data_IF_989717187120
#
_entry.id   IF_989717187120
#
_cell.length_a   1.000
_cell.length_b   1.000
_cell.length_c   1.000
_cell.angle_alpha   90.00
_cell.angle_beta   90.00
_cell.angle_gamma   90.00
#
_symmetry.space_group_name_H-M   'P 1'
#
loop_
_entity.id
_entity.type
_entity.pdbx_description
1 polymer ?
#
# COMPACT_ATOMS: atom_id res chain seq x y z
N UNK A 1 -59.47 -38.63 12.09
CA UNK A 1 -58.66 -39.01 12.17
C UNK A 1 -57.80 -38.30 11.35
N UNK A 2 -57.44 -39.17 10.11
CA UNK A 2 -56.40 -39.05 8.65
C UNK A 2 -56.70 -37.01 8.33
N UNK A 3 -57.80 -36.86 7.97
CA UNK A 3 -57.69 -35.34 7.79
C UNK A 3 -57.66 -34.39 9.10
N UNK A 4 -57.39 -34.45 10.25
CA UNK A 4 -57.03 -34.07 11.49
C UNK A 4 -55.43 -33.56 11.68
N UNK A 5 -54.52 -34.92 11.16
CA UNK A 5 -53.30 -35.36 11.07
C UNK A 5 -52.80 -34.69 9.36
N UNK A 6 -53.34 -34.67 8.51
CA UNK A 6 -53.43 -33.85 7.09
C UNK A 6 -52.67 -32.45 7.65
N UNK A 7 -54.10 -32.02 8.45
CA UNK A 7 -54.06 -30.16 8.77
C UNK A 7 -53.09 -30.40 9.45
N UNK A 8 -52.97 -30.93 10.43
CA UNK A 8 -51.80 -30.63 11.81
C UNK A 8 -50.12 -30.63 11.00
N UNK A 9 -50.17 -31.40 9.89
CA UNK A 9 -48.77 -31.61 8.80
C UNK A 9 -49.02 -30.45 8.51
N UNK A 10 -50.03 -30.11 7.62
CA UNK A 10 -49.50 -28.83 6.85
C UNK A 10 -49.17 -27.67 7.59
N UNK A 11 -49.75 -27.20 8.53
CA UNK A 11 -49.84 -26.71 9.60
C UNK A 11 -48.35 -26.61 10.07
N UNK A 12 -47.26 -27.45 10.33
CA UNK A 12 -46.33 -27.73 10.88
C UNK A 12 -45.00 -27.83 9.92
N UNK A 13 -45.52 -28.28 8.61
CA UNK A 13 -45.00 -27.14 7.31
C UNK A 13 -44.51 -26.31 6.77
N UNK A 14 -45.68 -25.41 7.15
CA UNK A 14 -46.26 -23.89 6.87
C UNK A 14 -44.90 -23.29 8.11
N UNK A 15 -44.93 -23.45 9.69
CA UNK A 15 -43.90 -23.25 10.44
C UNK A 15 -42.99 -23.36 9.84
N UNK A 16 -42.15 -24.56 9.54
CA UNK A 16 -41.03 -25.17 9.47
C UNK A 16 -40.58 -23.97 8.12
N UNK A 17 -41.18 -23.91 7.21
CA UNK A 17 -41.08 -22.65 5.94
C UNK A 17 -40.98 -21.46 6.78
N UNK A 18 -41.71 -20.58 7.46
CA UNK A 18 -41.81 -19.74 7.78
C UNK A 18 -40.39 -19.40 8.87
N UNK A 19 -39.71 -20.84 9.99
CA UNK A 19 -38.52 -20.54 10.38
C UNK A 19 -37.57 -20.61 9.45
N UNK A 20 -37.77 -21.21 8.37
CA UNK A 20 -36.22 -21.43 7.32
C UNK A 20 -36.06 -19.93 6.54
N UNK A 21 -37.17 -19.74 6.54
CA UNK A 21 -37.15 -17.84 5.69
C UNK A 21 -36.65 -16.81 6.78
N UNK A 22 -36.64 -17.12 8.13
CA UNK A 22 -36.66 -16.67 8.95
C UNK A 22 -34.95 -16.53 9.66
N UNK A 23 -34.61 -18.02 9.49
CA UNK A 23 -33.04 -17.98 9.81
C UNK A 23 -32.26 -18.22 8.26
N UNK A 24 -32.98 -17.99 7.19
CA UNK A 24 -32.26 -17.36 5.64
C UNK A 24 -31.81 -15.62 5.78
N UNK A 25 -33.10 -14.89 6.20
CA UNK A 25 -32.61 -13.68 6.69
C UNK A 25 -31.82 -13.26 7.22
N UNK A 26 -31.73 -14.05 8.43
CA UNK A 26 -30.62 -13.84 9.59
C UNK A 26 -29.18 -14.07 9.28
N UNK A 27 -29.26 -14.74 8.34
CA UNK A 27 -27.60 -15.55 7.46
C UNK A 27 -27.29 -14.73 6.75
N UNK A 28 -28.46 -13.85 5.84
CA UNK A 28 -28.44 -13.23 5.22
C UNK A 28 -27.57 -11.38 5.55
N UNK A 29 -28.30 -11.20 6.65
CA UNK A 29 -27.76 -9.93 7.34
C UNK A 29 -26.33 -10.58 7.97
N UNK A 30 -26.59 -11.16 8.94
CA UNK A 30 -24.60 -12.12 9.46
C UNK A 30 -23.89 -11.94 8.04
N UNK A 31 -24.23 -12.29 6.90
CA UNK A 31 -23.03 -12.31 6.15
C UNK A 31 -22.90 -11.19 5.67
N UNK A 32 -23.91 -10.47 5.50
CA UNK A 32 -23.26 -8.72 5.48
C UNK A 32 -22.44 -8.14 5.98
N UNK A 33 -22.99 -7.96 7.63
CA UNK A 33 -22.05 -7.77 8.55
C UNK A 33 -20.70 -8.33 8.56
N UNK A 34 -20.21 -9.17 8.26
CA UNK A 34 -19.33 -10.34 8.70
C UNK A 34 -18.39 -9.40 7.16
N UNK A 35 -18.77 -9.07 5.99
CA UNK A 35 -18.55 -8.64 5.14
C UNK A 35 -18.09 -7.06 5.15
N UNK A 36 -18.61 -6.60 5.86
CA UNK A 36 -18.59 -5.27 6.26
C UNK A 36 -17.37 -4.77 7.51
N UNK A 37 -17.19 -5.92 8.51
CA UNK A 37 -16.27 -6.07 9.45
C UNK A 37 -14.96 -6.61 8.70
N UNK A 38 -14.54 -7.43 8.04
CA UNK A 38 -13.52 -7.88 7.60
C UNK A 38 -13.08 -6.28 6.47
N UNK A 39 -14.31 -6.00 5.51
CA UNK A 39 -13.53 -4.20 4.86
C UNK A 39 -12.77 -3.37 5.84
N UNK A 40 -14.20 -2.98 6.65
CA UNK A 40 -13.19 -2.21 7.98
C UNK A 40 -11.92 -2.68 8.75
N UNK A 41 -12.29 -3.45 8.81
CA UNK A 41 -10.26 -4.63 9.05
C UNK A 41 -9.19 -4.04 8.37
N UNK A 42 -9.41 -4.63 7.08
CA UNK A 42 -8.49 -4.70 6.09
C UNK A 42 -8.23 -3.04 6.18
N UNK A 43 -9.01 -2.29 5.97
CA UNK A 43 -8.70 -0.71 6.02
C UNK A 43 -7.96 -0.57 6.86
N UNK A 44 -8.46 -0.77 7.99
CA UNK A 44 -7.65 -0.05 9.88
C UNK A 44 -6.25 -0.62 9.45
N UNK A 45 -5.92 -2.10 9.11
CA UNK A 45 -4.61 -2.77 8.49
C UNK A 45 -3.90 -1.74 7.30
N UNK A 46 -4.38 -1.21 6.37
CA UNK A 46 -3.57 -0.23 5.32
C UNK A 46 -3.24 0.81 5.52
N UNK A 47 -4.20 1.42 6.78
CA UNK A 47 -3.77 2.88 8.10
C UNK A 47 -2.50 2.70 8.49
N UNK A 48 -2.81 1.78 9.62
CA UNK A 48 -1.69 1.20 10.07
C UNK A 48 -0.11 1.11 9.33
N UNK A 49 -0.35 0.12 8.82
CA UNK A 49 0.60 -0.41 7.39
C UNK A 49 1.75 1.26 7.01
N UNK A 50 0.75 1.99 6.48
CA UNK A 50 1.12 3.47 5.72
C UNK A 50 1.78 4.54 7.21
N UNK A 51 1.08 4.40 8.18
CA UNK A 51 1.85 4.71 8.98
C UNK A 51 3.62 4.75 9.89
N UNK A 52 2.85 3.35 9.63
CA UNK A 52 4.42 2.56 10.41
C UNK A 52 5.46 2.44 9.03
N UNK A 53 4.96 2.57 7.57
CA UNK A 53 5.89 2.57 6.82
C UNK A 53 6.73 4.29 6.83
N UNK A 54 5.73 5.26 7.18
CA UNK A 54 6.28 6.66 7.15
C UNK A 54 7.72 6.40 8.75
N UNK A 55 7.46 6.47 9.84
CA UNK A 55 7.62 6.59 10.66
C UNK A 55 9.35 5.66 10.85
N UNK A 56 9.92 4.86 9.88
CA UNK A 56 11.77 4.63 9.83
C UNK A 56 12.30 6.11 8.74
N UNK A 57 11.56 6.52 8.37
CA UNK A 57 11.89 7.46 7.73
C UNK A 57 12.33 9.20 8.19
N UNK A 58 11.28 9.13 9.57
CA UNK A 58 11.23 10.01 9.90
C UNK A 58 12.46 10.11 11.70
N UNK A 59 12.49 9.08 11.61
CA UNK A 59 13.85 8.58 13.47
C UNK A 59 14.87 8.65 11.78
N UNK A 60 15.29 8.20 11.02
CA UNK A 60 16.45 8.50 10.19
C UNK A 60 16.32 9.97 9.75
N UNK A 61 15.14 10.50 9.77
CA UNK A 61 15.87 12.35 9.28
C UNK A 61 15.84 12.70 10.87
N UNK A 62 15.76 12.39 11.65
CA UNK A 62 15.98 13.06 13.19
C UNK A 62 17.95 12.53 13.23
N UNK A 63 18.05 11.59 13.22
CA UNK A 63 19.54 11.08 13.65
C UNK A 63 20.08 11.61 12.39
N UNK A 64 20.18 11.52 11.22
CA UNK A 64 20.66 12.52 10.48
C UNK A 64 20.75 14.12 10.96
N UNK A 65 19.71 14.83 11.21
CA UNK A 65 19.98 16.14 11.62
C UNK A 65 20.41 16.43 12.88
N UNK A 66 20.59 15.10 13.98
CA UNK A 66 21.42 15.19 15.25
C UNK A 66 22.64 15.32 14.68
N UNK A 67 23.26 14.61 13.70
CA UNK A 67 24.67 14.43 13.31
C UNK A 67 25.17 15.52 13.02
N UNK A 68 24.26 15.96 11.96
CA UNK A 68 24.63 17.62 11.58
C UNK A 68 24.69 18.27 12.66
N UNK A 69 24.41 18.72 13.92
CA UNK A 69 23.94 19.14 14.86
C UNK A 69 25.06 19.36 15.65
N UNK A 70 25.99 17.94 15.68
CA UNK A 70 26.82 17.10 16.79
C UNK A 70 28.09 18.48 15.73
N UNK A 71 28.27 18.65 14.72
CA UNK A 71 29.41 18.97 13.94
C UNK A 71 30.71 18.00 13.70
N UNK A 72 31.10 18.68 13.29
CA UNK A 72 33.08 17.78 13.29
C UNK A 72 32.75 17.37 12.17
N UNK A 73 32.23 16.99 11.28
CA UNK A 73 32.11 16.45 9.99
C UNK A 73 32.71 17.40 8.38
N UNK A 74 33.21 16.48 7.89
CA UNK A 74 33.74 17.04 6.19
C UNK A 74 32.35 17.98 5.71
N UNK A 75 32.87 19.15 5.01
CA UNK A 75 31.66 19.87 4.03
C UNK A 75 30.99 18.85 3.07
N UNK A 76 31.97 17.84 2.61
CA UNK A 76 31.35 16.79 1.61
C UNK A 76 30.66 15.98 2.67
N UNK A 77 30.67 15.51 3.47
CA UNK A 77 29.72 14.15 4.52
C UNK A 77 29.01 15.38 4.78
N UNK A 78 29.16 16.34 4.99
CA UNK A 78 27.71 17.49 5.23
C UNK A 78 27.22 17.41 4.25
N UNK A 79 26.96 17.81 3.21
CA UNK A 79 26.59 17.74 1.93
C UNK A 79 25.90 16.63 1.12
N UNK A 80 26.39 15.30 1.72
CA UNK A 80 25.85 13.94 1.54
C UNK A 80 24.68 13.63 2.36
N UNK A 81 24.43 14.12 3.49
CA UNK A 81 23.49 14.24 4.59
C UNK A 81 22.67 15.21 4.11
N UNK A 82 23.16 16.12 3.87
CA UNK A 82 21.51 17.23 3.36
C UNK A 82 20.53 16.34 2.22
N UNK A 83 21.74 15.73 1.50
CA UNK A 83 21.26 15.25 0.11
C UNK A 83 20.25 13.87 0.63
N UNK A 84 20.75 13.23 1.61
CA UNK A 84 19.83 12.01 2.46
C UNK A 84 18.68 12.48 3.26
N UNK A 85 18.59 13.70 3.88
CA UNK A 85 17.78 14.29 4.34
C UNK A 85 16.26 14.99 3.37
N UNK A 86 16.70 15.41 1.89
CA UNK A 86 15.93 15.64 1.15
C UNK A 86 15.33 14.52 0.60
N UNK A 87 16.21 13.67 0.35
CA UNK A 87 15.42 12.04 -0.44
C UNK A 87 14.38 11.34 0.70
N UNK A 88 14.85 11.43 1.95
CA UNK A 88 13.56 10.83 3.04
C UNK A 88 12.68 11.66 3.02
N UNK A 89 12.75 13.17 3.18
CA UNK A 89 11.39 14.30 3.01
C UNK A 89 10.75 13.69 1.86
N UNK A 90 10.96 13.70 0.52
CA UNK A 90 10.16 13.31 -0.73
C UNK A 90 9.41 11.72 -0.58
N UNK A 91 10.62 11.12 0.36
CA UNK A 91 9.55 9.49 0.57
C UNK A 91 8.40 10.06 1.72
N UNK A 92 9.02 10.69 2.70
CA UNK A 92 7.18 10.80 3.26
C UNK A 92 6.36 11.73 2.86
N UNK A 93 6.60 13.14 1.83
CA UNK A 93 5.62 13.57 1.41
C UNK A 93 4.88 12.53 0.38
N UNK A 94 5.61 11.43 -0.47
CA UNK A 94 4.84 10.37 -1.29
C UNK A 94 4.12 9.59 -0.69
N UNK A 95 4.24 9.03 0.21
CA UNK A 95 3.50 8.24 1.93
C UNK A 95 2.91 8.87 2.02
N UNK A 96 2.73 10.27 2.11
CA UNK A 96 1.68 11.00 2.93
C UNK A 96 0.22 11.29 1.88
N UNK A 97 0.70 11.77 0.31
CA UNK A 97 -0.31 12.00 -0.52
C UNK A 97 -0.82 10.51 -0.84
N UNK A 98 -0.11 9.49 -0.72
CA UNK A 98 -0.93 7.73 -0.55
C UNK A 98 -1.86 8.27 0.15
N UNK A 99 -1.61 8.50 1.26
CA UNK A 99 -2.49 8.27 2.88
C UNK A 99 -3.98 9.34 2.87
N UNK A 100 -3.41 10.59 1.87
CA UNK A 100 -4.20 11.71 1.73
C UNK A 100 -5.60 10.67 1.00
N UNK A 101 -5.21 10.40 -0.06
CA UNK A 101 -5.75 9.89 -1.96
C UNK A 101 -6.16 8.69 -0.72
N UNK A 102 -6.21 7.99 -0.36
CA UNK A 102 -6.98 7.02 0.23
C UNK A 102 -8.24 7.17 1.42
N UNK A 103 -7.67 8.19 2.06
CA UNK A 103 -8.68 8.85 2.99
C UNK A 103 -9.84 9.36 2.16
N UNK A 104 -9.59 10.36 1.15
CA UNK A 104 -10.75 10.75 -0.27
C UNK A 104 -11.07 9.81 -0.73
N UNK A 105 -10.61 8.44 -1.25
CA UNK A 105 -11.59 7.69 -1.70
C UNK A 105 -12.46 6.74 -1.01
N UNK A 106 -12.15 6.95 0.47
CA UNK A 106 -12.85 6.44 1.39
C UNK A 106 -14.26 7.27 1.60
N UNK A 107 -14.10 8.92 1.20
CA UNK A 107 -15.63 9.27 2.17
C UNK A 107 -16.35 9.67 0.30
N UNK A 108 -15.90 8.77 -0.97
CA UNK A 108 -16.37 8.79 -1.61
C UNK A 108 -15.95 10.00 -2.81
N UNK A 109 -15.33 10.42 -2.09
CA UNK A 109 -14.91 11.98 -3.25
C UNK A 109 -13.93 11.89 -4.12
N UNK A 110 -13.26 10.48 -4.15
CA UNK A 110 -12.08 10.70 -5.17
C UNK A 110 -11.90 9.28 -6.21
N UNK A 111 -12.44 9.63 -7.18
CA UNK A 111 -12.05 8.69 -8.39
C UNK A 111 -10.59 8.12 -8.53
N UNK A 112 -10.31 7.03 -9.07
CA UNK A 112 -8.97 6.57 -9.22
C UNK A 112 -8.26 7.87 -10.61
N UNK A 113 -7.21 7.91 -10.74
CA UNK A 113 -7.11 8.79 -11.90
C UNK A 113 -6.18 8.16 -12.88
N UNK A 114 -7.09 6.97 -13.63
CA UNK A 114 -6.45 6.08 -14.35
C UNK A 114 -6.34 6.96 -15.63
N UNK A 115 -4.57 7.33 -15.96
CA UNK A 115 -4.25 7.88 -17.16
C UNK A 115 -3.34 6.71 -17.91
N UNK A 116 -2.76 7.26 -19.40
CA UNK A 116 -1.81 6.32 -19.82
C UNK A 116 -0.36 7.47 -19.71
N UNK A 117 0.75 6.70 -19.14
CA UNK A 117 2.13 7.66 -19.16
C UNK A 117 3.25 7.11 -19.42
N UNK A 118 4.48 7.37 -19.95
CA UNK A 118 5.39 6.67 -19.91
C UNK A 118 6.23 6.27 -18.41
N UNK A 119 6.25 4.52 -18.05
CA UNK A 119 7.11 4.42 -16.93
C UNK A 119 8.41 4.65 -16.60
N UNK A 120 8.96 5.00 -17.30
CA UNK A 120 10.02 5.49 -17.38
C UNK A 120 10.15 7.13 -16.22
N UNK A 121 9.32 7.65 -16.18
CA UNK A 121 8.60 8.71 -15.60
C UNK A 121 8.93 8.57 -13.99
N UNK A 122 8.31 7.35 -13.78
CA UNK A 122 8.32 6.55 -12.51
C UNK A 122 9.40 6.36 -12.09
N UNK A 123 10.32 5.22 -12.81
CA UNK A 123 11.56 5.05 -12.65
C UNK A 123 12.83 6.30 -12.72
N UNK A 124 12.52 7.33 -13.00
CA UNK A 124 13.40 8.61 -12.71
C UNK A 124 13.11 8.57 -11.34
N UNK A 125 12.09 9.24 -10.67
CA UNK A 125 11.90 9.51 -9.53
C UNK A 125 12.45 8.40 -8.72
N UNK A 126 12.20 7.10 -8.52
CA UNK A 126 12.95 5.78 -7.80
C UNK A 126 14.57 6.09 -8.13
N UNK A 127 14.89 5.97 -9.13
CA UNK A 127 16.74 6.12 -9.55
C UNK A 127 16.74 7.61 -8.46
N UNK A 128 16.49 8.62 -8.00
CA UNK A 128 16.51 9.38 -7.15
C UNK A 128 16.86 8.92 -5.61
N UNK A 129 16.53 7.43 -5.38
CA UNK A 129 16.48 7.06 -4.06
C UNK A 129 18.26 6.35 -3.48
N UNK A 130 18.73 6.39 -4.89
CA UNK A 130 20.27 5.76 -5.08
C UNK A 130 20.76 5.60 -3.38
N UNK A 131 20.68 6.60 -2.75
CA UNK A 131 21.58 7.49 -1.82
C UNK A 131 20.86 5.97 -0.10
N UNK A 132 19.73 5.96 -0.31
CA UNK A 132 19.06 5.02 0.64
C UNK A 132 19.52 3.03 0.52
N UNK A 133 19.78 2.97 -0.81
CA UNK A 133 20.48 1.70 -0.99
C UNK A 133 21.93 1.82 -0.64
N UNK A 134 22.77 2.82 -1.21
CA UNK A 134 24.14 2.68 -0.80
C UNK A 134 24.84 3.21 0.27
N UNK A 135 23.86 3.73 1.37
CA UNK A 135 24.06 3.59 3.23
C UNK A 135 23.85 2.28 3.59
N UNK A 136 23.04 1.18 2.81
CA UNK A 136 22.95 -0.31 3.19
C UNK A 136 24.29 -1.02 2.58
N UNK A 137 24.88 -0.51 1.93
CA UNK A 137 26.34 -1.42 0.99
C UNK A 137 25.07 -2.09 -0.54
N UNK A 138 23.95 -1.55 -0.36
CA UNK A 138 23.24 -2.61 -1.45
C UNK A 138 23.40 -1.65 -3.28
N UNK A 139 23.56 -2.14 -3.89
CA UNK A 139 23.28 -1.43 -5.19
C UNK A 139 22.16 -1.53 -5.67
N UNK A 140 21.59 0.00 -5.90
CA UNK A 140 19.92 -0.18 -7.19
C UNK A 140 20.56 0.06 -8.14
N UNK A 141 19.79 -0.40 -9.57
CA UNK A 141 19.71 -0.56 -10.83
C UNK A 141 18.85 -0.35 -11.66
N UNK A 142 18.81 0.39 -12.05
CA UNK A 142 17.11 0.79 -12.71
C UNK A 142 17.18 0.95 -14.35
N UNK A 143 16.86 -0.11 -15.01
CA UNK A 143 16.55 -0.67 -16.58
C UNK A 143 15.80 0.89 -16.83
N UNK A 144 16.44 1.01 -18.43
CA UNK A 144 15.28 2.07 -18.72
C UNK A 144 14.57 1.32 -19.42
N UNK A 145 13.31 2.11 -19.81
CA UNK A 145 12.19 1.51 -20.37
C UNK A 145 11.07 2.66 -21.27
N UNK A 146 10.47 2.00 -22.95
CA UNK A 146 9.50 2.93 -23.12
C UNK A 146 8.32 2.13 -22.88
N UNK A 147 8.10 1.31 -22.01
CA UNK A 147 6.55 0.89 -21.29
C UNK A 147 5.76 2.38 -21.04
N UNK A 148 4.37 2.03 -21.73
CA UNK A 148 3.70 3.17 -21.44
C UNK A 148 2.43 2.37 -20.74
N UNK A 149 2.20 2.83 -19.44
CA UNK A 149 1.09 2.12 -18.48
C UNK A 149 -0.24 2.71 -18.19
N UNK A 150 -1.18 2.59 -18.42
CA UNK A 150 -2.39 2.76 -17.82
C UNK A 150 -2.83 2.51 -16.42
N UNK A 151 -2.30 3.52 -15.48
CA UNK A 151 -2.69 3.00 -14.17
C UNK A 151 -2.76 4.61 -13.23
N UNK A 152 -3.40 4.76 -12.06
CA UNK A 152 -3.25 5.78 -11.64
C UNK A 152 -1.39 5.67 -11.31
N UNK A 153 -1.13 6.92 -11.57
CA UNK A 153 0.45 7.52 -11.64
C UNK A 153 1.00 7.11 -10.02
N UNK A 154 -0.18 8.10 -9.11
CA UNK A 154 0.35 8.36 -7.64
C UNK A 154 0.41 6.53 -7.12
N UNK A 155 -0.50 5.91 -6.92
CA UNK A 155 -0.24 4.66 -6.83
C UNK A 155 0.72 3.47 -7.20
N UNK A 156 0.95 3.97 -8.47
CA UNK A 156 2.11 2.71 -8.98
C UNK A 156 3.37 3.09 -8.48
N UNK A 157 3.68 4.57 -8.34
CA UNK A 157 5.11 5.08 -7.95
C UNK A 157 4.91 4.40 -6.53
N UNK A 158 4.18 4.95 -5.91
CA UNK A 158 3.98 4.19 -4.34
C UNK A 158 4.38 2.66 -4.14
N UNK A 159 3.68 1.74 -5.19
CA UNK A 159 3.85 0.34 -5.21
C UNK A 159 5.40 -0.19 -5.63
N UNK A 160 6.10 0.84 -6.54
CA UNK A 160 7.01 0.54 -6.66
C UNK A 160 8.00 0.41 -5.75
N UNK A 161 8.08 2.41 -5.12
CA UNK A 161 8.97 2.75 -3.93
C UNK A 161 8.81 1.64 -2.88
N UNK A 162 7.74 0.94 -2.54
CA UNK A 162 7.65 -0.04 -1.40
C UNK A 162 8.00 -1.23 -2.07
N UNK A 163 7.68 -1.90 -2.74
CA UNK A 163 8.52 -3.23 -3.58
C UNK A 163 10.39 -2.66 -3.14
N UNK A 164 10.60 -1.88 -3.56
CA UNK A 164 12.11 -1.50 -3.87
C UNK A 164 12.75 -1.40 -2.74
N UNK A 165 11.85 -0.39 -1.52
CA UNK A 165 12.84 -0.49 0.06
C UNK A 165 12.33 -2.06 0.18
N UNK A 166 11.60 -2.47 0.12
CA UNK A 166 11.21 -4.03 0.89
C UNK A 166 12.74 -5.03 -0.08
N UNK A 167 12.72 -4.97 -1.11
CA UNK A 167 14.27 -5.51 -1.88
C UNK A 167 15.26 -5.04 -0.89
N UNK A 168 15.61 -3.37 -0.75
CA UNK A 168 16.49 -2.79 -0.58
C UNK A 168 17.02 -4.01 1.38
N UNK A 169 15.78 -3.86 2.07
CA UNK A 169 15.70 -4.37 3.12
C UNK A 169 15.92 -6.02 3.52
N UNK A 170 15.66 -6.77 2.68
CA UNK A 170 16.33 -7.93 2.53
C UNK A 170 17.46 -8.55 1.81
N UNK A 171 17.62 -7.27 1.23
CA UNK A 171 19.42 -7.83 0.49
C UNK A 171 20.44 -7.36 1.32
N UNK A 172 21.23 -8.51 1.16
CA UNK A 172 22.54 -8.44 2.02
C UNK A 172 23.67 -7.49 1.08
N UNK A 173 24.30 -6.83 2.18
CA UNK A 173 25.42 -5.91 2.21
C UNK A 173 26.04 -6.51 0.73
N UNK A 174 26.94 -5.65 -0.03
CA UNK A 174 27.37 -6.16 -1.34
C UNK A 174 26.53 -6.35 -2.14
N UNK A 175 24.52 -6.50 -2.00
CA UNK A 175 23.74 -7.21 -2.95
C UNK A 175 23.91 -5.92 -4.04
N UNK A 176 22.63 -6.44 -4.55
CA UNK A 176 22.00 -5.86 -5.77
C UNK A 176 20.72 -5.89 -5.98
N UNK A 177 20.05 -4.86 -6.47
CA UNK A 177 18.18 -4.22 -6.45
C UNK A 177 18.28 -3.82 -8.19
N UNK A 178 17.89 -5.01 -8.30
CA UNK A 178 16.83 -4.51 -10.10
C UNK A 178 16.17 -4.35 -10.62
N UNK A 179 15.64 -2.76 -10.82
CA UNK A 179 14.37 -2.48 -11.57
C UNK A 179 13.71 -2.56 -12.90
N UNK A 180 13.41 -3.22 -13.24
CA UNK A 180 12.93 -3.44 -15.15
C UNK A 180 11.18 -3.65 -15.03
N UNK A 181 11.27 -3.35 -16.92
CA UNK A 181 9.88 -3.56 -17.24
C UNK A 181 10.08 -4.69 -18.33
N UNK A 182 8.89 -5.55 -18.62
CA UNK A 182 8.77 -6.23 -20.00
C UNK A 182 7.30 -6.05 -19.94
N UNK A 183 7.37 -5.25 -21.48
CA UNK A 183 5.65 -5.51 -22.01
C UNK A 183 5.37 -7.61 -22.39
N UNK A 184 4.84 -8.04 -22.21
CA UNK A 184 4.12 -9.22 -22.57
C UNK A 184 2.87 -9.40 -23.10
N UNK A 185 2.63 -9.53 -24.30
CA UNK A 185 1.65 -9.99 -25.11
C UNK A 185 0.83 -10.77 -24.40
N UNK A 186 -0.37 -10.46 -24.23
CA UNK A 186 -0.80 -11.92 -23.58
C UNK A 186 -2.41 -11.53 -24.37
#
# INVERSE_FOLDING_TARGET
>A
PLREWSENNTKKINELKDKQEEVHDELNVTRLHIEENKKRNLEQRAKISLVNSITPFIDRMIHEVNRLSEGGESDEVRRERYHYIAELTDKINQYNNVLTEWIQMRQGSLSLRIESFPLQQLFDIVSKGKMSFQMQGVKLDVEPTDAVVKADRILTLFMINTIADNARKFTPEGGKVTISAKVSDF
#
